data_IF_711893824554
#
_entry.id   IF_711893824554
#
_cell.length_a   1.000
_cell.length_b   1.000
_cell.length_c   1.000
_cell.angle_alpha   90.00
_cell.angle_beta   90.00
_cell.angle_gamma   90.00
#
_symmetry.space_group_name_H-M   'P 1'
#
loop_
_entity.id
_entity.type
_entity.pdbx_description
1 polymer ?
#
# COMPACT_ATOMS: atom_id res chain seq x y z
N UNK A 1 -15.68 12.06 -13.68
CA UNK A 1 -14.40 11.35 -13.98
C UNK A 1 -13.65 11.77 -15.13
N UNK A 2 -13.20 13.06 -14.88
CA UNK A 2 -12.10 13.59 -15.68
C UNK A 2 -10.90 13.00 -16.28
N UNK A 3 -10.96 12.28 -17.78
CA UNK A 3 -10.40 11.59 -17.96
C UNK A 3 -8.84 12.76 -17.89
N UNK A 4 -7.78 11.87 -17.20
CA UNK A 4 -6.11 11.90 -17.28
C UNK A 4 -5.90 11.84 -18.45
N UNK A 5 -5.96 12.67 -19.61
CA UNK A 5 -4.97 13.23 -21.17
C UNK A 5 -3.58 13.30 -20.71
N UNK A 6 -2.85 11.94 -20.29
CA UNK A 6 -1.58 12.22 -20.46
C UNK A 6 -1.36 13.02 -22.23
N UNK A 7 -0.28 14.19 -21.91
CA UNK A 7 0.58 15.00 -22.49
C UNK A 7 1.58 14.29 -23.55
N UNK A 8 1.50 13.28 -24.69
CA UNK A 8 2.07 12.32 -24.87
C UNK A 8 3.59 13.03 -25.11
N UNK A 9 3.66 14.05 -25.29
CA UNK A 9 5.25 14.84 -25.55
C UNK A 9 6.11 14.75 -24.65
N UNK A 10 5.21 14.64 -23.28
CA UNK A 10 6.37 14.71 -21.94
C UNK A 10 6.32 14.16 -21.09
N UNK A 11 5.88 12.92 -21.28
CA UNK A 11 5.82 11.70 -20.43
C UNK A 11 7.22 10.96 -20.47
N UNK A 12 8.08 11.45 -19.18
CA UNK A 12 9.08 10.56 -18.93
C UNK A 12 9.29 9.42 -17.82
N UNK A 13 9.55 8.19 -18.47
CA UNK A 13 9.73 7.36 -17.66
C UNK A 13 10.97 7.23 -16.25
N UNK A 14 10.05 7.12 -15.08
CA UNK A 14 11.34 7.87 -14.07
C UNK A 14 12.02 6.03 -13.41
N UNK A 15 11.10 5.46 -13.32
CA UNK A 15 11.00 3.73 -12.69
C UNK A 15 10.17 2.59 -13.10
N UNK A 16 10.58 1.59 -13.24
CA UNK A 16 9.86 0.67 -13.16
C UNK A 16 9.02 -0.44 -11.81
N UNK A 17 7.97 -0.71 -12.14
CA UNK A 17 7.65 -1.69 -10.85
C UNK A 17 6.28 -2.75 -11.05
N UNK A 18 5.96 -3.26 -10.06
CA UNK A 18 4.86 -4.37 -10.53
C UNK A 18 3.59 -3.93 -9.67
N UNK A 19 2.60 -3.61 -10.38
CA UNK A 19 0.92 -3.21 -10.10
C UNK A 19 -0.08 -4.42 -10.32
N UNK A 20 -1.32 -4.12 -9.68
CA UNK A 20 -2.63 -5.19 -9.87
C UNK A 20 -3.36 -4.09 -11.22
N UNK A 21 -3.85 -5.06 -12.08
CA UNK A 21 -5.06 -4.83 -12.96
C UNK A 21 -6.27 -4.70 -11.34
N UNK A 22 -7.05 -3.28 -12.33
CA UNK A 22 -8.09 -2.84 -11.28
C UNK A 22 -9.22 -3.97 -11.80
N UNK A 23 -9.11 -4.86 -12.67
CA UNK A 23 -10.49 -5.50 -13.31
C UNK A 23 -9.88 -6.82 -12.56
N UNK A 24 -9.27 -7.46 -12.84
CA UNK A 24 -9.02 -8.89 -12.59
C UNK A 24 -8.10 -8.98 -11.54
N UNK A 25 -7.49 -8.55 -11.03
CA UNK A 25 -6.22 -8.68 -9.97
C UNK A 25 -5.31 -9.64 -10.40
N UNK A 26 -5.31 -9.17 -11.79
CA UNK A 26 -3.69 -9.90 -12.16
C UNK A 26 -2.43 -9.12 -11.80
N UNK A 27 -1.52 -9.76 -11.22
CA UNK A 27 -0.31 -9.03 -11.19
C UNK A 27 0.50 -8.55 -12.20
N UNK A 28 0.84 -7.01 -12.61
CA UNK A 28 0.91 -6.97 -14.03
C UNK A 28 2.24 -5.41 -13.66
N UNK A 29 3.51 -5.73 -14.90
CA UNK A 29 4.49 -4.00 -14.99
C UNK A 29 3.49 -2.56 -14.96
N UNK A 30 3.88 -2.28 -14.46
CA UNK A 30 3.94 -0.86 -14.74
C UNK A 30 5.03 0.39 -14.43
N UNK A 31 4.60 1.32 -15.10
CA UNK A 31 5.63 2.25 -15.72
C UNK A 31 5.29 3.65 -14.30
N UNK A 32 6.45 4.15 -13.86
CA UNK A 32 5.94 5.47 -13.47
C UNK A 32 6.40 6.53 -14.42
N UNK A 33 5.31 7.44 -13.98
CA UNK A 33 5.76 8.73 -15.32
C UNK A 33 5.70 9.74 -14.66
N UNK A 34 6.49 11.11 -15.15
CA UNK A 34 6.24 12.65 -15.26
C UNK A 34 5.53 13.05 -15.93
N UNK A 35 4.38 13.73 -16.12
CA UNK A 35 4.09 14.73 -16.52
C UNK A 35 3.31 15.89 -15.79
N UNK A 36 3.66 17.12 -16.42
CA UNK A 36 2.66 17.94 -16.06
C UNK A 36 2.88 18.51 -14.37
N UNK A 37 3.96 18.63 -13.79
CA UNK A 37 4.32 18.45 -12.61
C UNK A 37 3.62 17.50 -11.48
N UNK A 38 3.48 16.09 -12.04
CA UNK A 38 2.69 15.23 -11.31
C UNK A 38 3.64 13.74 -11.66
N UNK A 39 2.87 12.76 -10.88
CA UNK A 39 3.83 11.42 -11.00
C UNK A 39 2.34 10.71 -11.48
N UNK A 40 2.34 9.96 -12.83
CA UNK A 40 1.30 8.99 -13.29
C UNK A 40 1.58 7.70 -12.87
N UNK A 41 1.08 6.27 -12.77
CA UNK A 41 1.50 5.06 -13.01
C UNK A 41 0.55 4.43 -14.44
N UNK A 42 1.42 3.93 -15.32
CA UNK A 42 0.99 3.35 -16.74
C UNK A 42 1.09 1.92 -16.23
N UNK A 43 0.43 1.67 -16.76
CA UNK A 43 -0.23 -0.49 -16.17
C UNK A 43 -1.04 -0.94 -17.07
N UNK A 44 -0.40 -1.62 -18.05
CA UNK A 44 -1.33 -2.71 -19.32
C UNK A 44 -1.43 -3.90 -18.92
N UNK A 45 -2.46 -4.51 -18.89
CA UNK A 45 -3.54 -5.86 -18.68
C UNK A 45 -3.49 -6.07 -19.87
N UNK A 46 -3.13 -7.52 -20.43
CA UNK A 46 -3.44 -8.39 -21.95
C UNK A 46 -4.62 -8.44 -21.60
N UNK A 47 -5.94 -8.29 -21.11
CA UNK A 47 -7.01 -9.01 -21.13
C UNK A 47 -7.66 -7.07 -20.88
N UNK A 48 -7.46 -6.55 -20.14
CA UNK A 48 -8.55 -5.29 -19.94
C UNK A 48 -7.93 -3.86 -20.60
N UNK A 49 -6.79 -4.09 -21.13
CA UNK A 49 -5.68 -2.67 -21.46
C UNK A 49 -5.02 -1.82 -20.82
N UNK A 50 -5.10 -0.76 -21.34
CA UNK A 50 -3.87 0.63 -20.79
C UNK A 50 -4.44 1.01 -19.38
N UNK A 51 -4.30 1.06 -18.60
CA UNK A 51 -4.42 2.05 -17.44
C UNK A 51 -3.50 2.97 -16.67
N UNK A 52 -3.83 4.50 -17.30
CA UNK A 52 -3.14 5.62 -16.40
C UNK A 52 -3.48 5.84 -15.20
N UNK A 53 -3.14 5.95 -14.45
CA UNK A 53 -3.45 7.25 -12.79
C UNK A 53 -2.66 7.62 -12.12
N UNK A 54 -3.43 8.64 -11.58
CA UNK A 54 -2.58 9.52 -10.79
C UNK A 54 -1.65 8.98 -9.40
N UNK A 55 -0.58 8.53 -9.42
CA UNK A 55 0.23 8.17 -8.36
C UNK A 55 0.50 9.35 -7.16
N UNK A 56 1.39 10.26 -7.78
CA UNK A 56 1.36 11.31 -6.81
C UNK A 56 0.94 12.91 -7.11
N UNK A 57 0.68 13.84 -6.72
CA UNK A 57 -0.11 14.87 -6.92
C UNK A 57 0.70 15.89 -7.38
N UNK A 58 2.19 15.63 -6.82
CA UNK A 58 3.23 16.92 -7.46
C UNK A 58 5.22 15.98 -7.16
N UNK A 59 4.98 16.41 -8.28
CA UNK A 59 6.82 15.50 -8.58
C UNK A 59 8.16 16.30 -7.74
N UNK A 60 7.47 17.35 -7.75
CA UNK A 60 9.23 17.69 -6.66
C UNK A 60 8.87 17.23 -5.07
N UNK A 61 7.99 17.17 -4.88
CA UNK A 61 7.56 16.11 -3.22
C UNK A 61 7.70 14.46 -3.88
N UNK A 62 7.76 13.91 -4.42
CA UNK A 62 7.93 12.83 -5.10
C UNK A 62 9.21 12.68 -5.34
N UNK A 63 10.62 13.15 -5.57
CA UNK A 63 11.57 13.19 -6.09
C UNK A 63 11.89 13.46 -4.65
N UNK A 64 11.65 14.65 -3.75
CA UNK A 64 12.30 14.71 -2.74
C UNK A 64 11.97 13.50 -1.58
N UNK A 65 10.95 12.56 -1.53
CA UNK A 65 10.41 11.50 -0.85
C UNK A 65 11.72 10.36 -1.34
N UNK A 66 11.44 10.32 -2.60
CA UNK A 66 12.39 9.34 -3.01
C UNK A 66 13.79 8.82 -2.51
N UNK A 67 14.23 10.30 -2.09
CA UNK A 67 15.62 10.03 -1.77
C UNK A 67 15.63 9.17 -0.22
N UNK A 68 14.78 9.06 0.08
CA UNK A 68 14.51 8.74 1.66
C UNK A 68 14.38 6.67 1.28
N UNK A 69 13.60 6.63 -0.14
CA UNK A 69 13.26 4.84 0.12
C UNK A 69 14.77 3.95 -0.16
N UNK A 70 14.71 2.99 0.81
CA UNK A 70 15.41 2.24 1.67
C UNK A 70 14.58 1.08 2.03
N UNK A 71 15.18 0.12 1.40
CA UNK A 71 14.88 -1.87 2.00
C UNK A 71 15.37 -1.31 3.06
N UNK A 72 14.46 -1.70 4.30
CA UNK A 72 14.99 -2.44 5.42
C UNK A 72 15.45 -4.04 5.91
N UNK A 73 16.06 -4.08 7.05
CA UNK A 73 16.81 -5.44 7.04
C UNK A 73 15.49 -6.42 7.22
N UNK A 74 14.35 -6.63 6.87
CA UNK A 74 13.58 -7.35 7.13
C UNK A 74 13.49 -8.10 8.30
N UNK A 75 12.56 -9.01 8.64
CA UNK A 75 11.78 -9.32 9.61
C UNK A 75 12.53 -11.19 9.82
N UNK A 76 13.19 -10.43 11.16
CA UNK A 76 13.61 -12.22 12.24
C UNK A 76 12.25 -13.11 11.89
N UNK A 77 11.21 -13.26 12.17
CA UNK A 77 9.79 -13.89 12.73
C UNK A 77 9.06 -13.54 11.90
N UNK A 78 8.92 -14.01 10.41
CA UNK A 78 8.44 -14.64 9.75
C UNK A 78 6.89 -15.56 9.79
N UNK A 79 5.34 -14.81 9.95
CA UNK A 79 4.38 -15.81 10.17
C UNK A 79 4.24 -16.77 8.79
N UNK A 80 4.24 -16.40 7.71
CA UNK A 80 4.22 -17.06 6.63
C UNK A 80 5.69 -17.44 6.45
N UNK A 81 6.35 -19.21 5.83
CA UNK A 81 7.42 -19.22 6.02
C UNK A 81 7.25 -19.68 4.72
N UNK A 82 6.46 -19.52 3.81
CA UNK A 82 7.13 -19.82 2.58
C UNK A 82 8.10 -18.78 1.27
N UNK A 83 8.84 -19.57 0.89
CA UNK A 83 9.88 -19.11 0.18
C UNK A 83 9.71 -18.37 -1.01
N UNK A 84 8.06 -18.95 -1.64
CA UNK A 84 7.94 -18.13 -3.03
C UNK A 84 6.95 -17.51 -2.67
N UNK A 85 7.32 -16.39 -2.52
CA UNK A 85 5.90 -15.11 -2.28
C UNK A 85 5.77 -14.56 -3.39
N UNK A 86 4.41 -14.72 -3.39
CA UNK A 86 3.67 -13.72 -4.50
C UNK A 86 3.35 -12.59 -4.40
N UNK A 87 3.32 -11.55 -3.54
CA UNK A 87 2.52 -10.03 -3.50
C UNK A 87 1.60 -9.58 -4.58
N UNK A 88 0.14 -9.26 -4.25
CA UNK A 88 -0.25 -9.41 -3.00
C UNK A 88 -0.74 -10.87 -2.95
N UNK A 89 -0.78 -12.17 -3.36
CA UNK A 89 -1.74 -12.84 -3.74
C UNK A 89 -1.64 -14.30 -2.20
N UNK A 90 -0.45 -14.30 -1.87
CA UNK A 90 -0.30 -14.98 -0.28
C UNK A 90 0.11 -14.07 0.80
N UNK A 91 -0.42 -12.50 0.70
CA UNK A 91 0.36 -11.71 1.61
C UNK A 91 -0.15 -12.03 2.93
N UNK A 92 1.13 -11.64 3.65
CA UNK A 92 0.89 -11.56 5.09
C UNK A 92 2.55 -11.31 5.55
N UNK A 93 2.76 -11.49 7.03
CA UNK A 93 3.94 -11.27 7.69
C UNK A 93 5.33 -12.12 7.29
N UNK A 94 5.78 -12.28 5.84
CA UNK A 94 6.67 -13.32 5.32
C UNK A 94 8.05 -12.57 4.96
N UNK A 95 8.92 -13.78 4.42
CA UNK A 95 10.79 -13.17 4.29
C UNK A 95 10.57 -11.90 3.36
N UNK A 96 9.85 -11.74 2.17
CA UNK A 96 9.59 -10.31 1.58
C UNK A 96 9.56 -9.04 2.37
N UNK A 97 8.99 -8.99 2.92
CA UNK A 97 8.70 -7.96 3.87
C UNK A 97 9.94 -7.13 4.29
N UNK A 98 10.81 -6.44 3.66
CA UNK A 98 11.66 -5.60 3.97
C UNK A 98 11.61 -4.24 4.63
N UNK A 99 10.27 -3.90 5.18
CA UNK A 99 10.28 -3.08 5.80
C UNK A 99 9.37 -3.87 7.31
N UNK A 100 9.90 -2.85 8.31
CA UNK A 100 9.28 -2.94 9.88
C UNK A 100 8.27 -2.55 9.75
N UNK A 101 7.21 -2.45 10.64
CA UNK A 101 6.09 -1.96 11.63
C UNK A 101 6.70 -0.33 11.59
N UNK A 102 5.97 0.45 10.78
CA UNK A 102 5.85 1.90 10.66
C UNK A 102 5.26 2.80 11.84
N UNK A 103 3.76 1.81 12.43
CA UNK A 103 2.79 2.29 12.93
C UNK A 103 2.31 0.90 13.46
N UNK A 104 2.58 0.53 15.22
CA UNK A 104 1.84 -0.60 15.45
C UNK A 104 0.63 0.05 16.50
N UNK A 105 -0.73 -0.18 16.48
CA UNK A 105 -1.74 0.34 17.17
C UNK A 105 -2.15 -1.20 17.86
N UNK A 106 -2.09 -1.13 18.86
CA UNK A 106 -2.53 -1.83 20.15
C UNK A 106 -3.78 -1.29 20.50
N UNK A 107 -5.20 -1.68 20.63
CA UNK A 107 -6.42 -1.65 21.01
C UNK A 107 -6.27 -2.30 22.33
N UNK A 108 -6.76 -2.10 23.59
CA UNK A 108 -6.73 -2.42 25.06
C UNK A 108 -8.13 -2.49 25.67
N UNK A 109 -8.74 -1.90 24.81
CA UNK A 109 -10.33 -1.95 25.38
C UNK A 109 -11.39 -2.22 23.95
N UNK A 110 -12.39 -2.40 24.07
CA UNK A 110 -13.19 -3.04 22.84
C UNK A 110 -14.44 -1.58 22.78
N UNK A 111 -14.02 -0.86 24.06
CA UNK A 111 -15.15 0.56 24.22
C UNK A 111 -15.42 1.11 22.98
N UNK A 112 -14.44 1.35 22.15
CA UNK A 112 -14.35 1.91 20.50
C UNK A 112 -15.45 1.14 19.65
N UNK A 113 -16.29 1.45 19.01
CA UNK A 113 -17.81 0.83 18.21
C UNK A 113 -16.98 0.76 16.79
N UNK A 114 -15.73 1.60 16.68
CA UNK A 114 -15.24 1.58 15.46
C UNK A 114 -15.99 1.88 14.04
N UNK A 115 -17.31 2.86 14.52
CA UNK A 115 -18.00 2.83 13.67
C UNK A 115 -17.90 4.28 12.96
N UNK A 116 -16.35 4.93 12.97
CA UNK A 116 -16.20 6.22 12.26
C UNK A 116 -15.67 6.16 10.66
N UNK A 117 -16.34 6.63 9.72
CA UNK A 117 -15.87 6.94 8.38
C UNK A 117 -15.11 6.70 8.21
N UNK A 118 -13.67 7.01 8.38
CA UNK A 118 -12.26 6.55 7.97
C UNK A 118 -11.53 5.47 9.26
N UNK A 119 -12.34 4.86 9.66
CA UNK A 119 -12.12 3.62 10.79
C UNK A 119 -11.10 2.34 10.02
N UNK A 120 -9.62 2.23 9.91
CA UNK A 120 -8.64 1.57 9.92
C UNK A 120 -8.35 0.54 10.54
N UNK A 121 -9.33 0.10 11.68
CA UNK A 121 -8.94 -0.83 12.49
C UNK A 121 -10.61 -1.29 13.22
N UNK A 122 -11.07 -2.38 12.55
CA UNK A 122 -12.53 -2.93 13.00
C UNK A 122 -12.11 -3.75 14.18
N UNK A 123 -12.39 -3.64 15.44
CA UNK A 123 -12.39 -5.01 16.63
C UNK A 123 -14.02 -4.67 17.07
N UNK A 124 -14.52 -6.08 16.29
CA UNK A 124 -15.74 -6.33 16.87
C UNK A 124 -15.97 -6.39 18.04
N UNK A 125 -17.39 -6.18 18.42
CA UNK A 125 -17.71 -6.50 20.49
C UNK A 125 -17.43 -8.00 20.10
N UNK A 126 -16.78 -8.20 20.75
CA UNK A 126 -16.86 -10.34 21.48
C UNK A 126 -17.80 -10.37 22.17
N UNK A 127 -19.24 -9.81 22.04
CA UNK A 127 -20.35 -10.19 23.27
C UNK A 127 -20.50 -9.17 24.15
N UNK A 128 -19.78 -8.78 24.78
CA UNK A 128 -18.80 -7.78 26.34
C UNK A 128 -18.05 -6.59 26.13
N UNK A 129 -18.00 -5.84 26.86
CA UNK A 129 -17.16 -4.83 26.92
C UNK A 129 -15.86 -5.28 27.72
N UNK A 130 -14.65 -5.35 26.99
CA UNK A 130 -13.24 -5.82 27.37
C UNK A 130 -12.43 -4.20 27.93
N UNK A 131 -12.50 -3.87 29.30
CA UNK A 131 -11.90 -3.16 30.08
C UNK A 131 -10.81 -3.35 30.86
N UNK A 132 -9.84 -3.32 30.62
CA UNK A 132 -8.54 -3.99 31.83
C UNK A 132 -8.70 -2.71 32.55
N UNK A 133 -8.37 -2.78 33.95
CA UNK A 133 -7.97 -1.31 34.90
C UNK A 133 -6.76 -1.35 34.69
N UNK A 134 -6.14 -0.10 35.31
CA UNK A 134 -5.07 0.37 34.99
C UNK A 134 -3.40 -0.47 35.54
N UNK A 135 -3.49 -1.29 36.48
CA UNK A 135 -3.32 -2.46 37.36
C UNK A 135 -3.45 -3.61 36.60
N UNK A 136 -4.01 -3.84 35.68
CA UNK A 136 -4.15 -5.49 35.04
C UNK A 136 -3.30 -4.60 33.64
N UNK A 137 -3.45 -3.27 33.13
CA UNK A 137 -2.20 -3.08 32.17
C UNK A 137 -0.62 -2.71 32.56
N UNK A 138 -0.66 -2.81 33.81
CA UNK A 138 0.93 -2.74 34.15
C UNK A 138 2.19 -3.88 34.40
#
# INVERSE_FOLDING_TARGET
>A
MEEVALKKEEAKVISTTMSVCPECNAVISAEIIESDGKIFMKKICPVHGEFTELYFGDAEMYHRFSKYAHDGKGISNPQVKELGYTCPLNCGLCPGHMSHTALANIVVTNRCNLACWYCFFYAERAGYVYEPSIEELR
#
